data_IF_888488170219
#
_entry.id   IF_888488170219
#
_cell.length_a   1.000
_cell.length_b   1.000
_cell.length_c   1.000
_cell.angle_alpha   90.00
_cell.angle_beta   90.00
_cell.angle_gamma   90.00
#
_symmetry.space_group_name_H-M   'P 1'
#
loop_
_entity.id
_entity.type
_entity.pdbx_description
1 polymer ?
#
# COMPACT_ATOMS: atom_id res chain seq x y z
N UNK A 1 2.91 -9.70 16.97
CA UNK A 1 1.88 -10.48 16.91
C UNK A 1 1.82 -9.94 15.08
N UNK A 2 1.49 -11.44 14.47
CA UNK A 2 1.36 -11.00 13.41
C UNK A 2 0.76 -10.01 12.22
N UNK A 3 1.11 -9.83 11.67
CA UNK A 3 0.15 -8.37 10.39
C UNK A 3 -0.23 -8.31 9.25
N UNK A 4 1.04 -9.18 8.57
CA UNK A 4 0.55 -9.62 7.25
C UNK A 4 0.56 -11.15 7.06
N UNK A 5 -0.40 -11.69 6.26
CA UNK A 5 -0.65 -13.05 5.96
C UNK A 5 -0.67 -12.80 4.34
N UNK A 6 -0.20 -13.30 3.81
CA UNK A 6 -0.60 -13.71 1.97
C UNK A 6 -0.70 -14.68 1.70
N UNK A 7 -1.51 -15.52 1.04
CA UNK A 7 -1.60 -16.68 -0.04
C UNK A 7 -0.86 -16.48 -1.80
N UNK A 8 0.27 -16.94 -2.02
CA UNK A 8 0.72 -16.62 -2.95
C UNK A 8 1.39 -18.12 -3.57
N UNK A 9 0.43 -18.32 -4.82
CA UNK A 9 1.29 -19.68 -5.45
C UNK A 9 1.05 -20.54 -4.44
N UNK A 10 0.14 -21.05 -3.47
CA UNK A 10 -0.15 -22.00 -2.59
C UNK A 10 0.94 -22.04 -1.51
N UNK A 11 1.87 -21.02 -1.23
CA UNK A 11 2.46 -20.68 -0.12
C UNK A 11 1.98 -19.50 0.40
N UNK A 12 1.84 -20.11 1.74
CA UNK A 12 1.63 -18.80 2.92
C UNK A 12 2.96 -17.66 3.21
N UNK A 13 2.60 -16.13 2.80
CA UNK A 13 3.92 -15.25 3.14
C UNK A 13 3.14 -14.96 4.29
N UNK A 14 3.87 -14.82 5.77
CA UNK A 14 3.73 -13.95 6.95
C UNK A 14 4.91 -13.34 7.28
N UNK A 15 4.38 -12.14 8.03
CA UNK A 15 5.76 -11.29 9.10
C UNK A 15 5.75 -12.05 9.88
N UNK A 16 7.25 -12.29 10.51
CA UNK A 16 7.75 -12.63 11.90
C UNK A 16 7.90 -11.54 12.66
N UNK A 17 8.34 -10.90 13.98
CA UNK A 17 8.99 -10.75 14.43
C UNK A 17 9.73 -11.09 15.52
N UNK A 18 10.46 -10.96 16.00
CA UNK A 18 11.54 -11.34 16.88
C UNK A 18 11.00 -10.49 18.12
N UNK A 19 10.41 -10.77 19.26
CA UNK A 19 10.44 -10.15 20.60
C UNK A 19 11.59 -10.41 21.42
N UNK A 20 11.93 -9.56 21.76
CA UNK A 20 12.97 -9.31 22.34
C UNK A 20 12.45 -9.41 24.09
N UNK A 21 13.18 -10.13 24.91
CA UNK A 21 12.75 -10.30 26.28
C UNK A 21 12.32 -9.12 27.26
N UNK A 22 13.25 -7.76 26.65
CA UNK A 22 12.63 -7.01 27.08
C UNK A 22 11.33 -6.11 26.27
N UNK A 23 10.60 -6.10 26.86
CA UNK A 23 9.21 -5.41 26.75
C UNK A 23 8.95 -4.10 25.90
N UNK A 24 10.13 -3.43 26.02
CA UNK A 24 10.22 -2.07 25.12
C UNK A 24 10.67 -2.26 23.81
N UNK A 25 11.65 -3.26 23.45
CA UNK A 25 12.36 -2.58 22.47
C UNK A 25 11.65 -3.86 21.12
N UNK A 26 10.78 -3.23 20.02
CA UNK A 26 10.39 -3.55 19.56
C UNK A 26 11.74 -3.18 18.52
N UNK A 27 11.88 -4.79 18.07
CA UNK A 27 12.73 -4.77 16.79
C UNK A 27 12.44 -3.90 15.71
N UNK A 28 13.18 -2.94 14.72
CA UNK A 28 13.35 -2.56 13.41
C UNK A 28 13.37 -3.40 12.47
N UNK A 29 13.81 -4.93 12.50
CA UNK A 29 13.79 -5.46 11.78
C UNK A 29 12.82 -6.65 11.68
N UNK A 30 12.20 -6.96 10.14
CA UNK A 30 11.67 -7.85 10.32
C UNK A 30 12.06 -9.31 9.49
N UNK A 31 11.63 -10.33 9.52
CA UNK A 31 11.00 -11.33 8.61
C UNK A 31 10.19 -11.47 8.22
N UNK A 32 10.20 -11.86 6.79
CA UNK A 32 9.41 -12.88 6.29
C UNK A 32 9.99 -14.35 6.23
N UNK A 33 8.91 -14.97 6.35
CA UNK A 33 8.27 -16.29 6.37
C UNK A 33 7.47 -17.25 5.32
N UNK A 34 7.99 -17.88 4.38
CA UNK A 34 7.08 -18.81 3.82
C UNK A 34 7.07 -19.87 4.27
N UNK A 35 5.44 -20.32 4.19
CA UNK A 35 5.07 -22.10 4.42
C UNK A 35 4.32 -22.01 3.69
N UNK A 36 4.59 -24.02 2.70
CA UNK A 36 3.53 -24.10 2.00
C UNK A 36 2.00 -24.72 2.89
N UNK A 37 1.36 -23.82 1.79
CA UNK A 37 -0.02 -24.04 2.68
C UNK A 37 -0.67 -25.17 2.35
N UNK A 38 -0.27 -26.63 2.00
CA UNK A 38 -0.69 -27.77 2.05
C UNK A 38 0.06 -28.37 2.91
N UNK A 39 0.08 -29.55 3.16
CA UNK A 39 0.65 -30.69 3.70
C UNK A 39 1.45 -30.68 4.88
N UNK A 40 0.52 -29.51 5.74
CA UNK A 40 0.87 -29.50 7.32
C UNK A 40 1.87 -28.64 7.37
N UNK A 41 1.76 -27.61 6.30
CA UNK A 41 2.84 -26.24 6.54
C UNK A 41 4.38 -26.04 6.69
N UNK A 42 4.86 -27.17 6.05
CA UNK A 42 6.98 -27.05 5.77
C UNK A 42 6.96 -25.52 5.83
N UNK A 43 8.31 -25.65 6.51
CA UNK A 43 8.79 -23.92 6.44
C UNK A 43 9.61 -23.56 5.31
N UNK A 44 9.41 -22.95 3.85
CA UNK A 44 9.87 -23.21 2.45
C UNK A 44 11.61 -22.27 2.57
N UNK A 45 11.13 -20.90 3.18
CA UNK A 45 12.01 -19.74 3.62
C UNK A 45 12.32 -18.74 4.49
N UNK A 46 12.88 -18.32 5.06
CA UNK A 46 13.14 -17.09 6.04
C UNK A 46 14.02 -16.15 5.56
N UNK A 47 13.39 -14.98 5.28
CA UNK A 47 13.90 -13.90 4.49
C UNK A 47 13.84 -12.96 5.70
N UNK A 48 15.53 -11.94 5.71
CA UNK A 48 15.50 -10.95 7.06
C UNK A 48 15.65 -9.71 6.27
N UNK A 49 14.65 -8.83 6.83
CA UNK A 49 14.41 -7.85 6.41
C UNK A 49 14.75 -6.58 7.25
N UNK A 50 15.94 -6.21 7.34
CA UNK A 50 16.91 -5.02 8.13
C UNK A 50 16.14 -3.69 8.74
N UNK A 51 15.60 -3.21 9.16
CA UNK A 51 15.63 -1.88 9.55
C UNK A 51 14.30 -1.56 8.46
N UNK A 52 12.89 -2.27 8.04
CA UNK A 52 11.85 -2.18 7.26
C UNK A 52 10.48 -1.92 8.30
N UNK A 53 10.83 -2.05 9.99
CA UNK A 53 9.77 -2.54 10.40
C UNK A 53 8.81 -3.16 9.91
N UNK A 54 7.73 -3.23 10.45
CA UNK A 54 6.60 -4.09 10.36
C UNK A 54 6.20 -3.73 9.28
N UNK A 55 5.99 -5.35 8.37
CA UNK A 55 4.96 -5.34 7.01
C UNK A 55 3.47 -5.53 7.53
N UNK A 56 3.11 -4.77 7.44
CA UNK A 56 1.44 -4.18 8.27
C UNK A 56 1.36 -3.31 9.11
N UNK A 57 0.00 -2.49 9.13
CA UNK A 57 -0.29 -1.50 10.25
C UNK A 57 -1.55 -2.37 10.55
N UNK A 58 -2.17 -1.90 11.74
CA UNK A 58 -3.14 -1.85 12.38
C UNK A 58 -4.37 -1.28 11.17
N UNK A 59 -3.86 -0.75 10.84
CA UNK A 59 -4.92 0.10 9.71
C UNK A 59 -5.17 -0.49 8.78
N UNK A 60 -4.98 -1.81 8.58
CA UNK A 60 -5.42 -2.75 7.36
C UNK A 60 -5.68 -2.02 6.15
N UNK A 61 -4.30 -1.11 5.60
CA UNK A 61 -4.25 -0.82 4.16
C UNK A 61 -3.80 -1.92 3.67
N UNK A 62 -4.22 -2.17 2.15
CA UNK A 62 -3.51 -3.51 1.51
C UNK A 62 -2.14 -2.86 1.60
N UNK A 63 -0.91 -3.79 2.48
CA UNK A 63 -0.03 -3.77 2.02
C UNK A 63 1.15 -4.72 0.95
N UNK A 64 0.08 -5.33 0.00
CA UNK A 64 0.47 -5.93 -0.72
C UNK A 64 -0.37 -5.78 -1.97
N UNK A 65 0.28 -6.46 -3.01
CA UNK A 65 -0.78 -6.16 -4.43
C UNK A 65 0.14 -7.62 -5.16
N UNK A 66 -0.67 -8.10 -5.97
CA UNK A 66 0.13 -8.70 -7.59
C UNK A 66 -0.21 -8.03 -8.54
N UNK A 67 1.12 -8.76 -9.56
CA UNK A 67 1.00 -7.89 -11.34
C UNK A 67 0.20 -8.97 -11.69
N UNK A 68 -0.24 -8.59 -13.29
CA UNK A 68 -0.39 -9.89 -13.97
C UNK A 68 0.20 -11.34 -14.18
N UNK A 69 2.06 -10.52 -14.45
CA UNK A 69 2.82 -12.02 -14.50
C UNK A 69 2.41 -12.71 -12.93
N UNK A 70 2.24 -12.74 -12.04
CA UNK A 70 2.04 -12.96 -10.58
C UNK A 70 2.83 -12.71 -9.70
N UNK A 71 4.28 -11.44 -9.93
CA UNK A 71 4.80 -11.41 -9.22
C UNK A 71 3.86 -10.87 -8.22
N UNK A 72 4.45 -10.78 -6.58
CA UNK A 72 3.61 -10.07 -5.33
C UNK A 72 4.54 -9.22 -5.14
N UNK A 73 4.27 -7.97 -4.53
CA UNK A 73 4.66 -6.71 -4.11
C UNK A 73 4.25 -6.99 -2.56
N UNK A 74 5.45 -6.04 -1.65
CA UNK A 74 4.88 -5.67 -0.30
C UNK A 74 5.60 -4.43 -0.04
N UNK A 75 4.11 -3.76 0.55
CA UNK A 75 4.91 -2.69 1.15
C UNK A 75 5.35 -2.99 2.66
N UNK A 76 6.25 -2.55 2.68
CA UNK A 76 7.04 -2.04 4.59
C UNK A 76 6.57 -0.52 4.94
N UNK A 77 5.79 -0.30 5.69
CA UNK A 77 5.82 0.91 5.71
C UNK A 77 6.97 1.62 6.63
N UNK A 78 8.21 0.80 6.67
CA UNK A 78 9.41 1.79 7.89
C UNK A 78 8.84 2.25 9.02
N UNK A 79 8.00 2.15 9.59
CA UNK A 79 7.38 2.69 11.05
C UNK A 79 7.40 1.68 11.87
N UNK A 80 7.44 2.23 13.03
CA UNK A 80 7.75 1.83 14.56
C UNK A 80 5.86 1.36 15.29
N UNK A 81 5.21 1.56 16.14
CA UNK A 81 4.06 1.31 16.54
C UNK A 81 3.37 2.58 16.18
N UNK A 82 4.62 3.85 16.24
CA UNK A 82 3.52 5.46 15.78
C UNK A 82 4.12 5.84 14.35
N UNK A 83 4.70 4.69 13.61
CA UNK A 83 4.51 4.81 12.17
C UNK A 83 6.08 6.30 11.94
N UNK A 84 7.02 6.64 12.40
CA UNK A 84 8.08 7.54 12.49
C UNK A 84 9.17 7.18 11.68
N UNK A 85 9.56 5.94 11.36
CA UNK A 85 10.56 5.21 10.61
C UNK A 85 10.41 5.51 9.25
N UNK A 86 11.77 6.09 8.64
CA UNK A 86 11.63 6.58 7.41
C UNK A 86 12.27 5.60 6.28
N UNK A 87 12.40 4.79 6.42
CA UNK A 87 12.48 3.43 5.99
C UNK A 87 11.97 2.60 4.73
N UNK A 88 10.97 3.63 4.70
CA UNK A 88 9.44 3.00 3.80
C UNK A 88 10.38 2.24 2.68
N UNK A 89 9.56 0.84 2.45
CA UNK A 89 10.01 0.48 1.08
C UNK A 89 9.31 -0.63 0.18
N UNK A 90 9.46 -0.88 -0.58
CA UNK A 90 8.47 -1.51 -1.46
C UNK A 90 9.33 -3.02 -2.20
N UNK A 91 9.25 -4.49 -1.65
CA UNK A 91 9.67 -5.33 -2.05
C UNK A 91 9.10 -6.22 -3.49
N UNK A 92 9.59 -6.77 -3.53
CA UNK A 92 9.25 -8.14 -4.79
C UNK A 92 9.31 -9.45 -4.37
N UNK A 93 8.74 -10.41 -4.62
CA UNK A 93 8.88 -11.81 -4.54
C UNK A 93 8.37 -11.92 -6.21
N UNK A 94 9.13 -12.61 -6.62
CA UNK A 94 8.96 -12.79 -7.93
C UNK A 94 8.11 -14.42 -8.05
N UNK A 95 7.51 -14.12 -9.54
CA UNK A 95 6.43 -15.83 -9.29
C UNK A 95 6.90 -16.78 -9.51
N UNK A 96 6.52 -17.86 -9.09
CA UNK A 96 7.66 -19.13 -8.81
C UNK A 96 8.62 -19.24 -7.41
N UNK A 97 8.43 -17.80 -6.70
CA UNK A 97 9.65 -17.87 -5.88
C UNK A 97 9.00 -17.67 -4.29
N UNK A 98 9.41 -18.09 -3.29
CA UNK A 98 9.16 -17.87 -1.88
C UNK A 98 9.85 -17.09 -1.23
N UNK A 99 10.83 -16.39 -2.21
CA UNK A 99 11.82 -15.50 -1.48
C UNK A 99 11.52 -14.33 -1.90
N UNK A 100 12.11 -12.94 -0.92
CA UNK A 100 12.15 -11.68 -1.76
C UNK A 100 13.45 -11.24 -2.68
N UNK A 101 12.55 -10.98 -4.01
CA UNK A 101 14.31 -10.67 -5.07
C UNK A 101 14.76 -9.62 -4.31
N UNK A 102 16.43 -9.96 -4.36
CA UNK A 102 17.41 -9.25 -4.23
C UNK A 102 17.77 -8.24 -4.72
N UNK A 103 17.34 -7.97 -5.81
CA UNK A 103 17.47 -7.18 -7.54
C UNK A 103 16.08 -6.15 -7.42
N UNK A 104 15.36 -6.64 -6.45
CA UNK A 104 13.94 -5.27 -7.02
C UNK A 104 13.86 -5.24 -5.48
N UNK A 105 13.51 -3.66 -5.63
CA UNK A 105 13.46 -2.33 -4.25
C UNK A 105 12.84 -1.24 -4.66
N UNK A 106 12.12 -0.60 -4.25
CA UNK A 106 11.70 0.62 -4.31
C UNK A 106 11.66 1.25 -2.63
N UNK A 107 12.77 1.75 -2.46
CA UNK A 107 13.15 2.82 -1.30
C UNK A 107 12.47 3.83 -1.24
N UNK A 108 12.00 4.85 -0.45
CA UNK A 108 11.17 6.11 -0.44
C UNK A 108 12.20 7.11 -0.80
N UNK A 109 13.48 6.63 -0.12
CA UNK A 109 14.70 8.02 -0.21
C UNK A 109 15.42 7.84 -1.63
N UNK A 110 14.62 6.98 -2.79
CA UNK A 110 15.02 7.20 -4.08
C UNK A 110 14.29 8.14 -4.53
N UNK A 111 13.15 8.88 -3.90
CA UNK A 111 12.42 9.25 -4.42
C UNK A 111 13.21 11.06 -4.43
N UNK A 112 13.99 11.27 -3.69
CA UNK A 112 14.84 12.34 -3.54
C UNK A 112 13.77 13.35 -2.82
N UNK A 113 13.12 13.05 -1.91
CA UNK A 113 12.57 14.26 -1.42
C UNK A 113 13.12 15.15 -0.27
N UNK A 114 12.81 16.07 0.02
CA UNK A 114 13.68 17.11 0.79
C UNK A 114 13.12 16.75 2.76
N UNK A 115 12.38 16.12 2.22
CA UNK A 115 11.31 15.72 3.89
C UNK A 115 11.80 14.35 3.94
N UNK A 116 11.37 13.91 5.65
CA UNK A 116 11.39 12.38 5.63
C UNK A 116 9.73 11.61 5.10
N UNK A 117 9.20 11.07 4.68
CA UNK A 117 8.95 10.45 3.72
C UNK A 117 8.35 8.88 3.76
N UNK A 118 6.79 8.54 3.74
CA UNK A 118 6.87 7.07 3.62
C UNK A 118 5.96 6.64 2.87
N UNK A 119 5.69 5.49 2.17
CA UNK A 119 4.53 5.15 1.36
C UNK A 119 3.24 4.43 2.40
N UNK A 120 2.03 4.88 1.88
CA UNK A 120 1.12 4.27 1.92
C UNK A 120 0.42 3.40 1.15
N UNK A 121 -0.40 2.06 1.31
CA UNK A 121 -0.89 1.47 0.49
C UNK A 121 -0.37 1.23 -0.61
N UNK A 122 -0.85 -0.08 -1.42
CA UNK A 122 -0.02 -0.28 -2.72
C UNK A 122 -1.43 -0.61 -3.92
N UNK A 123 -1.27 -0.59 -4.68
CA UNK A 123 -2.22 -1.22 -5.82
C UNK A 123 -0.95 -1.08 -7.27
N UNK A 124 -1.63 -2.44 -8.01
CA UNK A 124 -1.07 -2.55 -9.21
C UNK A 124 -1.58 -2.83 -10.42
N UNK A 125 -1.71 -2.08 -11.55
CA UNK A 125 -2.08 -2.02 -12.61
C UNK A 125 -1.21 -1.88 -14.05
N UNK A 126 -1.47 -2.89 -14.97
CA UNK A 126 -0.46 -2.65 -16.21
C UNK A 126 0.74 -2.21 -16.24
N UNK A 127 1.41 -2.84 -15.56
CA UNK A 127 2.73 -2.91 -15.35
C UNK A 127 3.13 -2.02 -14.23
N UNK A 128 2.19 -0.69 -13.67
CA UNK A 128 2.75 0.58 -12.87
C UNK A 128 2.07 -0.14 -11.42
N UNK A 129 2.81 0.14 -10.62
CA UNK A 129 2.64 -0.15 -9.09
C UNK A 129 2.15 1.73 -8.66
N UNK A 130 0.99 1.70 -7.93
CA UNK A 130 0.13 2.74 -7.69
C UNK A 130 0.85 2.72 -6.10
N UNK A 131 0.93 4.08 -5.73
CA UNK A 131 1.14 3.77 -3.74
C UNK A 131 1.01 5.23 -3.68
N UNK A 132 0.76 6.03 -2.21
CA UNK A 132 0.67 7.23 -1.32
C UNK A 132 2.14 7.44 -1.26
N UNK A 133 2.51 9.15 -1.09
CA UNK A 133 3.72 9.36 -0.32
C UNK A 133 3.55 10.56 0.22
N UNK A 134 3.76 10.43 1.76
CA UNK A 134 3.30 11.52 2.18
C UNK A 134 3.83 13.19 1.53
N UNK A 135 2.96 13.86 1.76
CA UNK A 135 3.06 15.09 1.26
C UNK A 135 3.80 15.86 1.54
N UNK A 136 4.45 15.72 3.26
CA UNK A 136 5.09 16.83 3.97
C UNK A 136 5.93 15.69 4.83
N UNK A 137 6.57 16.14 6.00
CA UNK A 137 6.90 15.12 6.55
C UNK A 137 5.55 14.89 7.91
N UNK A 138 5.81 13.53 7.94
CA UNK A 138 4.39 13.29 8.92
C UNK A 138 4.66 13.76 10.36
N UNK A 139 3.65 14.38 10.99
CA UNK A 139 3.19 14.83 12.29
C UNK A 139 3.90 13.82 13.16
N UNK A 140 4.94 13.55 14.04
CA UNK A 140 5.15 12.49 15.74
C UNK A 140 3.84 13.29 16.15
N UNK A 141 2.88 14.13 16.60
CA UNK A 141 1.88 14.20 17.44
C UNK A 141 0.53 13.28 16.95
N UNK A 142 0.22 12.24 17.90
CA UNK A 142 -1.17 11.33 17.17
C UNK A 142 -2.46 12.55 17.04
N UNK A 143 -2.68 13.55 17.42
CA UNK A 143 -3.70 14.53 17.42
C UNK A 143 -3.78 15.06 15.66
N UNK A 144 -2.61 15.46 15.47
CA UNK A 144 -2.31 15.83 14.52
C UNK A 144 -2.29 15.23 12.83
N UNK A 145 -1.98 13.38 13.27
CA UNK A 145 -1.93 12.80 11.96
C UNK A 145 -3.28 12.76 11.44
N UNK A 146 -4.50 13.64 11.68
CA UNK A 146 -5.41 13.29 10.73
C UNK A 146 -5.77 14.62 9.59
N UNK A 147 -4.13 15.37 9.53
CA UNK A 147 -4.19 16.47 8.99
C UNK A 147 -3.21 16.26 7.72
N UNK A 148 -2.50 14.46 8.25
CA UNK A 148 -1.59 14.25 6.92
C UNK A 148 -2.11 13.98 5.69
N UNK A 149 -1.27 14.94 4.95
CA UNK A 149 -1.94 14.81 3.21
C UNK A 149 -0.63 13.70 2.77
N UNK A 150 -1.16 13.00 1.31
CA UNK A 150 -0.42 12.09 0.48
C UNK A 150 -0.68 12.66 -1.13
N UNK A 151 0.60 12.24 -1.66
CA UNK A 151 0.46 12.58 -2.44
C UNK A 151 0.32 10.93 -3.77
N UNK A 152 -0.29 10.63 -4.44
CA UNK A 152 -0.45 9.39 -5.46
C UNK A 152 0.92 9.38 -6.00
N UNK A 153 1.72 8.40 -6.50
CA UNK A 153 2.73 8.33 -7.20
C UNK A 153 2.37 6.91 -7.76
N UNK A 154 3.07 6.71 -9.49
CA UNK A 154 3.22 5.32 -10.03
C UNK A 154 4.40 5.30 -9.86
N UNK A 155 5.00 4.14 -10.24
CA UNK A 155 6.40 3.60 -9.84
C UNK A 155 6.26 2.12 -10.88
N UNK A 156 6.91 2.41 -12.18
CA UNK A 156 7.24 1.34 -12.68
C UNK A 156 7.85 0.37 -13.15
N UNK A 157 6.81 -0.62 -12.84
CA UNK A 157 7.80 -2.13 -12.37
C UNK A 157 9.07 -2.29 -12.97
N UNK A 158 9.16 -2.05 -14.26
CA UNK A 158 10.46 -2.39 -15.29
C UNK A 158 11.82 -1.58 -14.43
N UNK A 159 11.36 -0.61 -14.66
CA UNK A 159 12.29 0.49 -14.25
C UNK A 159 12.94 1.16 -13.17
N UNK A 160 11.34 0.91 -12.49
CA UNK A 160 11.48 0.88 -10.62
C UNK A 160 11.38 2.94 -10.61
N UNK A 161 11.62 3.46 -11.87
CA UNK A 161 10.86 4.96 -11.76
C UNK A 161 9.71 5.47 -11.13
N UNK A 162 9.70 6.16 -10.07
CA UNK A 162 8.71 6.77 -9.66
C UNK A 162 8.65 8.28 -9.91
N UNK A 163 7.20 8.36 -10.02
CA UNK A 163 7.15 10.03 -9.78
C UNK A 163 5.32 10.31 -9.93
N UNK A 164 5.15 11.30 -9.34
CA UNK A 164 3.87 11.93 -8.53
C UNK A 164 2.92 11.64 -9.73
N UNK A 165 1.67 11.81 -9.17
CA UNK A 165 0.47 12.41 -10.03
C UNK A 165 -0.06 13.52 -10.21
N UNK A 166 0.54 14.29 -11.07
CA UNK A 166 0.51 15.50 -11.14
C UNK A 166 -0.63 16.43 -11.45
N UNK A 167 -2.22 15.40 -12.46
CA UNK A 167 -2.94 15.90 -12.34
C UNK A 167 -4.17 16.06 -10.56
N UNK A 168 -3.15 15.08 -9.47
CA UNK A 168 -4.01 14.89 -8.73
C UNK A 168 -3.38 16.14 -7.39
N UNK A 169 -4.15 16.98 -6.76
CA UNK A 169 -3.12 17.35 -5.44
C UNK A 169 -3.09 16.20 -4.34
N UNK A 170 -2.80 16.48 -3.27
CA UNK A 170 -2.17 15.61 -2.08
C UNK A 170 -3.80 15.38 -1.80
N UNK A 171 -4.34 14.22 -1.43
CA UNK A 171 -5.49 13.36 -0.58
C UNK A 171 -5.01 13.53 1.16
N UNK A 172 -6.22 14.17 1.75
CA UNK A 172 -6.41 13.56 2.55
C UNK A 172 -6.18 11.90 3.37
N UNK A 173 -5.29 11.33 3.17
CA UNK A 173 -5.75 9.86 3.81
C UNK A 173 -6.29 9.35 4.86
N UNK A 174 -7.30 9.74 4.98
CA UNK A 174 -8.30 9.61 6.26
C UNK A 174 -8.44 8.33 6.57
N UNK A 175 -8.04 7.49 7.44
CA UNK A 175 -8.70 6.28 8.19
C UNK A 175 -8.82 5.14 7.03
N UNK A 176 -7.67 4.27 7.19
CA UNK A 176 -8.27 2.84 7.56
C UNK A 176 -8.81 1.95 6.32
N UNK A 177 -8.31 0.73 6.64
CA UNK A 177 -9.01 -0.44 5.86
C UNK A 177 -9.51 -0.25 4.19
N UNK A 178 -8.60 0.69 3.50
CA UNK A 178 -9.48 1.10 2.02
C UNK A 178 -8.31 0.86 1.38
N UNK A 179 -8.89 0.11 0.12
CA UNK A 179 -8.00 0.41 -1.87
C UNK A 179 -7.68 1.72 -2.00
N UNK A 180 -6.28 2.19 -2.16
CA UNK A 180 -6.09 2.97 -2.56
C UNK A 180 -6.83 3.33 -4.11
N UNK A 181 -6.79 2.16 -4.40
CA UNK A 181 -7.75 2.24 -6.03
C UNK A 181 -8.07 0.47 -6.28
N UNK A 182 -8.82 0.77 -7.57
CA UNK A 182 -9.79 -0.05 -7.96
C UNK A 182 -10.28 -0.36 -8.74
N UNK A 183 -10.28 -1.71 -9.53
CA UNK A 183 -10.78 -1.38 -11.05
C UNK A 183 -11.96 -2.00 -11.40
N UNK A 184 -13.16 -1.22 -12.25
CA UNK A 184 -13.95 -2.14 -12.44
C UNK A 184 -14.13 -1.52 -14.19
N UNK A 185 -14.70 -2.57 -14.81
CA UNK A 185 -15.50 -2.73 -15.99
C UNK A 185 -13.69 -2.47 -17.19
N UNK A 186 -12.54 -2.43 -16.40
CA UNK A 186 -11.15 -2.52 -17.62
C UNK A 186 -10.94 -0.41 -17.17
N UNK A 187 -11.20 -0.51 -16.27
CA UNK A 187 -11.20 1.53 -15.95
C UNK A 187 -10.63 1.30 -14.22
N UNK A 188 -8.79 1.80 -14.09
CA UNK A 188 -8.69 2.44 -13.06
C UNK A 188 -9.66 3.47 -12.15
N UNK A 189 -10.20 3.50 -10.91
CA UNK A 189 -10.38 4.60 -10.04
C UNK A 189 -9.63 4.45 -9.03
N UNK A 190 -8.86 5.65 -8.60
CA UNK A 190 -8.11 6.27 -7.42
C UNK A 190 -9.52 6.64 -6.35
N UNK A 191 -9.07 6.00 -5.20
CA UNK A 191 -9.94 6.37 -3.64
C UNK A 191 -8.97 8.17 -3.72
N UNK A 192 -9.95 8.76 -3.75
CA UNK A 192 -9.51 10.42 -3.62
C UNK A 192 -10.52 11.04 -2.38
N UNK A 193 -9.98 11.46 -1.06
CA UNK A 193 -11.00 12.15 -0.04
C UNK A 193 -9.89 13.47 -0.17
N UNK A 194 -10.20 14.65 0.27
CA UNK A 194 -9.90 16.08 0.67
C UNK A 194 -11.14 16.62 1.58
N UNK A 195 -10.01 16.90 2.56
CA UNK A 195 -11.34 17.66 3.78
C UNK A 195 -10.80 19.06 3.91
N UNK A 196 -9.95 19.61 3.26
CA UNK A 196 -10.05 20.67 3.28
C UNK A 196 -10.73 22.08 2.27
N UNK A 197 -11.10 22.95 3.01
CA UNK A 197 -12.84 24.19 2.90
C UNK A 197 -12.73 24.47 1.56
N UNK A 198 -11.21 24.30 0.98
CA UNK A 198 -11.17 25.03 -0.23
C UNK A 198 -10.93 24.54 -1.63
N UNK A 199 -11.38 23.57 -1.23
CA UNK A 199 -12.13 22.17 -2.54
C UNK A 199 -12.26 20.87 -2.18
N UNK A 200 -13.32 20.87 -1.05
CA UNK A 200 -13.26 19.22 -0.60
C UNK A 200 -13.89 18.08 -1.55
N UNK A 201 -13.50 16.93 -1.46
CA UNK A 201 -13.70 15.90 -2.45
C UNK A 201 -14.20 14.80 -1.31
N UNK A 202 -14.68 13.94 -2.22
CA UNK A 202 -14.91 12.99 -1.59
C UNK A 202 -15.61 11.59 -2.12
N UNK A 203 -14.60 11.08 -3.17
CA UNK A 203 -15.13 9.80 -4.18
C UNK A 203 -14.11 9.01 -5.08
N UNK A 204 -14.26 9.30 -6.42
CA UNK A 204 -12.72 8.85 -7.29
C UNK A 204 -12.89 9.24 -8.07
N UNK A 205 -11.43 9.71 -8.42
CA UNK A 205 -10.69 9.75 -9.85
C UNK A 205 -10.72 8.63 -10.58
N UNK A 206 -11.10 8.50 -11.81
CA UNK A 206 -10.97 7.51 -13.23
C UNK A 206 -9.00 7.93 -13.40
N UNK A 207 -8.18 7.29 -13.30
CA UNK A 207 -6.70 7.25 -13.76
C UNK A 207 -6.11 6.59 -15.02
N UNK A 208 -5.97 7.35 -16.15
CA UNK A 208 -5.33 7.00 -17.66
C UNK A 208 -3.91 6.60 -17.30
N UNK A 209 -3.51 5.60 -17.25
CA UNK A 209 -1.61 4.92 -17.18
C UNK A 209 -1.31 5.06 -18.13
N UNK A 210 -1.72 5.37 -19.62
CA UNK A 210 -1.07 5.84 -20.57
C UNK A 210 -0.63 7.45 -20.60
N UNK A 211 -1.78 8.33 -20.11
CA UNK A 211 -1.44 9.71 -20.07
C UNK A 211 -1.20 10.20 -19.29
N UNK A 212 -1.27 9.51 -17.87
CA UNK A 212 -0.72 9.45 -16.49
C UNK A 212 -1.64 10.74 -16.25
N UNK A 213 -3.28 10.96 -16.39
CA UNK A 213 -4.39 11.92 -16.51
C UNK A 213 -5.37 11.09 -14.89
N UNK A 214 -5.36 11.76 -14.30
CA UNK A 214 -6.64 11.63 -13.52
C UNK A 214 -7.92 12.87 -13.20
N UNK A 215 -8.88 12.22 -13.51
CA UNK A 215 -9.60 12.76 -13.74
C UNK A 215 -11.18 12.76 -12.84
N UNK A 216 -11.92 13.48 -12.36
CA UNK A 216 -12.87 13.38 -11.57
C UNK A 216 -14.19 12.26 -12.14
N UNK A 217 -14.47 11.09 -11.13
CA UNK A 217 -15.32 10.40 -11.60
C UNK A 217 -16.62 10.64 -11.25
N UNK A 218 -16.51 10.51 -9.52
CA UNK A 218 -18.09 10.77 -8.90
C UNK A 218 -17.50 10.85 -7.69
N UNK A 219 -18.65 11.85 -6.68
CA UNK A 219 -18.17 11.78 -5.29
C UNK A 219 -19.70 12.23 -4.84
N UNK A 220 -19.61 12.23 -3.22
CA UNK A 220 -20.39 11.85 -2.14
C UNK A 220 -20.38 12.90 -1.36
N UNK A 221 -21.25 13.65 -1.00
CA UNK A 221 -20.80 14.91 0.36
C UNK A 221 -20.65 14.20 1.52
N UNK A 222 -19.32 14.79 1.89
CA UNK A 222 -18.50 14.80 3.44
C UNK A 222 -19.44 14.23 4.04
N UNK A 223 -20.25 14.87 4.49
CA UNK A 223 -21.64 14.88 5.60
C UNK A 223 -21.90 13.19 5.80
N UNK A 224 -21.83 12.53 4.82
CA UNK A 224 -22.41 11.07 4.87
C UNK A 224 -21.21 10.20 5.20
N UNK A 225 -20.27 10.81 5.35
CA UNK A 225 -18.80 9.62 5.61
C UNK A 225 -17.42 9.71 4.93
N UNK A 226 -16.87 9.26 4.75
CA UNK A 226 -15.98 9.11 3.85
C UNK A 226 -16.00 7.44 2.77
N UNK A 227 -15.66 7.66 1.55
CA UNK A 227 -15.73 6.96 0.86
C UNK A 227 -14.55 5.96 0.80
N UNK A 228 -15.45 4.42 0.99
CA UNK A 228 -14.18 3.00 1.86
C UNK A 228 -13.90 2.52 0.82
N UNK A 229 -14.89 2.07 0.32
CA UNK A 229 -14.62 0.83 -1.20
C UNK A 229 -15.80 1.40 -2.21
N UNK A 230 -15.61 0.62 -3.33
CA UNK A 230 -16.50 1.35 -4.87
C UNK A 230 -16.40 -0.57 -5.62
N UNK A 231 -17.61 -1.29 -5.65
CA UNK A 231 -17.53 -2.62 -6.30
C UNK A 231 -18.51 -1.73 -7.08
N UNK A 232 -18.97 -3.07 -8.34
CA UNK A 232 -19.97 -3.27 -9.53
C UNK A 232 -20.43 -4.47 -8.61
N UNK A 233 -21.99 -4.49 -8.50
CA UNK A 233 -23.22 -5.48 -8.63
C UNK A 233 -23.77 -5.65 -9.41
N UNK A 234 -23.57 -6.86 -10.15
CA UNK A 234 -24.21 -7.60 -11.43
C UNK A 234 -25.71 -8.48 -10.62
N UNK A 235 -26.88 -7.65 -10.64
CA UNK A 235 -27.94 -8.03 -10.34
C UNK A 235 -28.74 -9.14 -11.40
N UNK A 236 -28.57 -10.58 -11.06
CA UNK A 236 -28.78 -12.08 -11.83
C UNK A 236 -30.33 -11.24 -11.52
N UNK A 237 -31.00 -11.38 -12.95
CA UNK A 237 -32.66 -11.29 -12.56
C UNK A 237 -33.26 -12.93 -11.96
N UNK A 238 -33.97 -12.48 -11.16
CA UNK A 238 -34.72 -13.87 -10.32
C UNK A 238 -35.89 -14.60 -11.38
N UNK A 239 -35.49 -15.74 -12.12
CA UNK A 239 -36.67 -16.09 -12.93
C UNK A 239 -37.91 -15.95 -12.17
N UNK A 240 -38.91 -15.31 -12.70
CA UNK A 240 -40.35 -15.56 -12.24
C UNK A 240 -40.86 -16.84 -12.32
#
# INVERSE_FOLDING_TARGET
>A
GMKLMVLHEGTLIMDAELQSDAQTNLSRDCYLVAYEAKNGGRLLSLSYLPNTGRLGTPSELLQYAHDEAGDLYLLAQGGDLLGFYQNSLIYRIRHGSHEVDPDWQVKISDLGLSYPARFNGIYVYQGKLLTMVSAHQLSAIRSEIPQDEWQYYTIDLATRHAEPIASLRPSSAFRQGVNIATVIDGRLYLRYVRTSSEAPYNGYYTYDVATGLATPAFSVALQSGYVADFKKITLTPQPR
#
